data_IF_509952982599
#
_entry.id   IF_509952982599
#
_cell.length_a   1.000
_cell.length_b   1.000
_cell.length_c   1.000
_cell.angle_alpha   90.00
_cell.angle_beta   90.00
_cell.angle_gamma   90.00
#
_symmetry.space_group_name_H-M   'P 1'
#
loop_
_entity.id
_entity.type
_entity.pdbx_description
1 polymer ?
#
# COMPACT_ATOMS: atom_id res chain seq x y z
N UNK A 1 21.78 3.18 -1.33
CA UNK A 1 19.81 3.02 -1.01
C UNK A 1 19.73 4.22 -1.34
N UNK A 2 20.85 5.89 -1.23
CA UNK A 2 20.11 7.32 -1.98
C UNK A 2 18.88 6.87 -3.54
N UNK A 3 19.81 6.02 -4.04
CA UNK A 3 19.53 5.61 -5.37
C UNK A 3 18.14 5.29 -5.83
N UNK A 4 17.38 4.20 -4.80
CA UNK A 4 16.40 3.75 -4.43
C UNK A 4 15.19 4.36 -4.53
N UNK A 5 15.74 5.83 -2.95
CA UNK A 5 14.84 6.44 -2.80
C UNK A 5 13.93 7.23 -3.37
N UNK A 6 15.42 7.61 -4.34
CA UNK A 6 15.17 8.71 -5.61
C UNK A 6 14.09 8.23 -6.94
N UNK A 7 14.67 6.82 -6.80
CA UNK A 7 14.01 6.09 -7.66
C UNK A 7 12.51 6.18 -7.68
N UNK A 8 11.95 5.93 -6.05
CA UNK A 8 10.37 5.78 -5.94
C UNK A 8 9.62 7.46 -5.79
N UNK A 9 10.39 8.46 -5.42
CA UNK A 9 10.39 9.86 -5.32
C UNK A 9 9.89 9.85 -7.13
N UNK A 10 10.85 9.75 -8.14
CA UNK A 10 10.87 9.71 -9.38
C UNK A 10 9.35 9.21 -10.18
N UNK A 11 8.99 7.93 -9.72
CA UNK A 11 7.78 7.60 -9.80
C UNK A 11 6.88 8.04 -9.84
N UNK A 12 6.82 8.40 -8.01
CA UNK A 12 5.43 9.67 -7.74
C UNK A 12 5.32 10.66 -8.41
N UNK A 13 5.99 11.29 -9.15
CA UNK A 13 6.55 12.38 -9.82
C UNK A 13 5.51 12.39 -11.02
N UNK A 14 5.73 10.73 -11.89
CA UNK A 14 4.73 10.52 -13.06
C UNK A 14 3.31 10.88 -12.76
N UNK A 15 3.35 10.38 -11.20
CA UNK A 15 1.33 10.32 -10.81
C UNK A 15 0.86 11.96 -10.59
N UNK A 16 2.16 13.08 -10.24
CA UNK A 16 1.40 14.61 -9.86
C UNK A 16 1.65 15.23 -10.96
N UNK A 17 0.15 14.38 -11.99
CA UNK A 17 -0.15 15.46 -13.32
C UNK A 17 -1.36 16.29 -12.55
N UNK A 18 -1.30 17.46 -12.70
CA UNK A 18 -1.86 18.61 -12.41
C UNK A 18 -3.34 18.19 -12.98
N UNK A 19 -3.60 17.49 -14.30
CA UNK A 19 -4.78 17.27 -14.77
C UNK A 19 -5.86 16.39 -14.31
N UNK A 20 -5.10 15.83 -13.41
CA UNK A 20 -6.07 14.79 -12.38
C UNK A 20 -5.81 14.65 -10.78
N UNK A 21 -6.65 15.35 -10.15
CA UNK A 21 -7.15 16.24 -8.91
C UNK A 21 -6.53 15.04 -7.82
N UNK A 22 -7.13 13.86 -8.26
CA UNK A 22 -7.36 12.75 -7.73
C UNK A 22 -6.13 11.79 -7.24
N UNK A 23 -4.87 12.40 -8.23
CA UNK A 23 -3.69 11.60 -7.91
C UNK A 23 -2.77 12.91 -7.70
N UNK A 24 -3.36 14.08 -8.17
CA UNK A 24 -2.59 15.10 -7.63
C UNK A 24 -2.27 15.33 -6.42
N UNK A 25 -1.52 14.83 -5.13
CA UNK A 25 -2.12 15.00 -4.02
C UNK A 25 -0.78 14.31 -3.53
N UNK A 26 -0.66 14.52 -1.70
CA UNK A 26 0.15 13.90 -1.17
C UNK A 26 0.10 12.43 -0.39
N UNK A 27 -1.24 12.22 -0.87
CA UNK A 27 -1.21 10.95 -0.31
C UNK A 27 -0.64 9.97 -1.27
N UNK A 28 -0.71 10.05 -2.84
CA UNK A 28 0.10 9.23 -3.63
C UNK A 28 1.28 9.27 -3.51
N UNK A 29 2.23 10.29 -3.19
CA UNK A 29 3.67 10.02 -2.76
C UNK A 29 3.80 9.15 -1.44
N UNK A 30 2.87 9.44 -0.66
CA UNK A 30 2.80 8.89 1.35
C UNK A 30 2.78 7.31 -0.04
N UNK A 31 1.47 6.48 -0.17
CA UNK A 31 1.13 5.50 -0.94
C UNK A 31 2.27 4.58 -1.08
N UNK A 32 2.90 5.37 -2.05
CA UNK A 32 4.34 4.65 -2.66
C UNK A 32 5.10 4.24 -1.99
N UNK A 33 5.83 5.11 -1.13
CA UNK A 33 6.53 5.10 -0.22
C UNK A 33 6.44 3.69 0.92
N UNK A 34 5.41 3.87 1.35
CA UNK A 34 4.40 3.00 2.33
C UNK A 34 4.76 1.36 1.65
N UNK A 35 4.19 1.30 0.35
CA UNK A 35 4.71 -0.18 -0.49
C UNK A 35 5.57 -0.70 -0.12
N UNK A 36 6.46 0.35 -0.67
CA UNK A 36 8.10 -0.05 -0.37
C UNK A 36 8.37 -0.26 1.40
N UNK A 37 8.08 0.14 2.17
CA UNK A 37 7.95 -0.59 3.91
C UNK A 37 7.48 -1.02 3.59
N UNK A 38 6.25 -2.03 2.79
CA UNK A 38 5.27 -2.97 3.39
C UNK A 38 5.71 -4.33 3.11
N UNK A 39 6.32 -3.95 1.50
CA UNK A 39 6.98 -4.94 0.64
C UNK A 39 8.28 -5.30 0.70
N UNK A 40 9.52 -4.44 0.64
CA UNK A 40 10.25 -4.71 0.61
C UNK A 40 10.88 -5.37 1.98
N UNK A 41 10.92 -4.86 3.41
CA UNK A 41 11.46 -5.70 4.09
C UNK A 41 11.06 -7.29 4.35
N UNK A 42 9.55 -7.71 4.14
CA UNK A 42 9.20 -8.65 3.72
C UNK A 42 9.85 -9.34 2.75
N UNK A 43 10.00 -9.24 1.53
CA UNK A 43 11.21 -9.75 0.29
C UNK A 43 12.29 -9.94 0.95
N UNK A 44 13.04 -8.68 1.61
CA UNK A 44 14.01 -9.50 1.55
C UNK A 44 15.01 -10.18 3.13
N UNK A 45 13.58 -10.39 3.79
CA UNK A 45 13.64 -11.54 4.69
C UNK A 45 13.40 -12.52 4.15
N UNK A 46 12.66 -12.84 3.18
CA UNK A 46 12.68 -14.39 2.48
C UNK A 46 13.64 -14.69 1.17
N UNK A 47 14.24 -13.62 0.85
CA UNK A 47 15.44 -13.93 0.29
C UNK A 47 16.74 -14.52 1.32
N UNK A 48 16.84 -13.41 1.91
CA UNK A 48 18.36 -13.71 2.94
C UNK A 48 17.78 -15.07 3.64
N UNK A 49 16.50 -15.13 3.73
CA UNK A 49 16.03 -16.62 4.54
C UNK A 49 16.28 -17.77 3.46
N UNK A 50 16.09 -17.75 2.24
CA UNK A 50 16.24 -18.84 1.59
C UNK A 50 17.72 -18.58 1.21
N UNK A 51 18.78 -17.94 1.45
CA UNK A 51 20.04 -17.56 1.41
C UNK A 51 20.91 -18.55 2.71
N UNK A 52 20.20 -18.91 3.71
CA UNK A 52 20.38 -19.13 4.73
C UNK A 52 21.18 -18.63 5.86
N UNK A 53 20.92 -17.47 5.24
CA UNK A 53 21.95 -16.02 5.63
C UNK A 53 21.37 -15.88 7.32
N UNK A 54 21.59 -15.85 8.27
CA UNK A 54 21.01 -15.35 9.85
C UNK A 54 21.15 -13.96 9.80
N UNK A 55 20.34 -13.35 9.82
CA UNK A 55 19.88 -12.09 10.56
C UNK A 55 19.21 -11.73 10.75
N UNK A 56 18.51 -10.56 11.93
CA UNK A 56 17.87 -9.66 12.67
C UNK A 56 16.11 -9.60 11.90
N UNK A 57 15.71 -9.84 11.73
CA UNK A 57 14.90 -9.43 11.00
C UNK A 57 13.71 -8.52 11.67
N UNK A 58 13.72 -8.72 13.34
CA UNK A 58 12.90 -7.72 13.91
C UNK A 58 13.11 -6.41 13.68
N UNK A 59 13.61 -5.23 13.72
CA UNK A 59 13.78 -3.76 13.62
C UNK A 59 12.98 -3.49 11.69
N UNK A 60 13.06 -4.52 11.11
CA UNK A 60 12.48 -4.53 9.42
C UNK A 60 10.77 -4.71 9.77
N UNK A 61 10.63 -6.04 10.87
CA UNK A 61 8.88 -6.08 11.05
C UNK A 61 8.60 -5.11 11.77
N UNK A 62 9.47 -4.08 12.97
CA UNK A 62 8.20 -3.25 13.06
C UNK A 62 8.34 -1.84 12.36
N UNK A 63 9.61 -1.82 11.08
CA UNK A 63 9.11 -0.64 10.49
C UNK A 63 7.94 -0.92 9.28
N UNK A 64 7.78 -2.40 9.02
CA UNK A 64 6.66 -3.08 8.35
C UNK A 64 5.40 -2.84 8.48
N UNK A 65 4.97 -2.72 10.23
CA UNK A 65 4.26 -2.73 10.96
C UNK A 65 4.24 -1.47 11.37
N UNK A 66 4.67 -0.33 11.19
CA UNK A 66 4.73 1.11 11.23
C UNK A 66 4.30 1.74 10.14
N UNK A 67 4.60 0.84 9.21
CA UNK A 67 3.98 1.57 7.38
C UNK A 67 2.93 1.19 7.53
N UNK A 68 2.03 0.30 7.96
CA UNK A 68 0.72 -0.62 8.00
C UNK A 68 0.04 0.37 8.46
N UNK A 69 0.32 0.74 10.09
CA UNK A 69 -0.53 1.70 10.61
C UNK A 69 -0.47 3.23 9.82
N UNK A 70 0.49 3.74 9.39
CA UNK A 70 0.00 4.82 8.54
C UNK A 70 -0.75 4.60 6.98
N UNK A 71 -0.32 3.34 6.67
CA UNK A 71 -1.28 3.21 5.47
C UNK A 71 -2.53 3.15 6.02
N UNK A 72 -3.25 2.62 6.67
CA UNK A 72 -4.35 2.75 7.40
C UNK A 72 -4.91 4.24 7.84
N UNK A 73 -3.87 4.87 8.03
CA UNK A 73 -4.36 6.33 8.31
C UNK A 73 -4.19 6.87 6.99
N UNK A 74 -3.74 6.74 6.08
CA UNK A 74 -3.81 7.46 5.11
C UNK A 74 -5.07 7.06 3.67
N UNK A 75 -5.36 5.85 4.11
CA UNK A 75 -6.71 5.40 3.42
C UNK A 75 -7.78 6.41 4.46
N UNK A 76 -8.27 5.96 5.72
CA UNK A 76 -8.92 6.80 6.43
C UNK A 76 -8.87 8.09 5.43
N UNK A 77 -7.32 8.85 5.75
CA UNK A 77 -7.74 10.23 5.69
C UNK A 77 -8.27 11.14 4.11
N UNK A 78 -7.60 9.88 3.11
CA UNK A 78 -7.72 9.85 1.88
C UNK A 78 -9.27 9.61 1.40
N UNK A 79 -9.83 8.47 2.35
CA UNK A 79 -11.28 8.45 2.12
C UNK A 79 -12.56 9.95 3.02
N UNK A 80 -11.93 10.60 4.06
CA UNK A 80 -12.29 11.79 4.51
C UNK A 80 -12.55 12.85 3.11
N UNK A 81 -11.40 13.05 2.54
CA UNK A 81 -10.90 14.20 2.02
C UNK A 81 -11.35 13.79 0.46
N UNK A 82 -11.64 12.67 0.24
CA UNK A 82 -13.16 12.04 -1.02
C UNK A 82 -14.70 12.02 -0.32
N UNK A 83 -14.67 11.82 0.46
CA UNK A 83 -16.64 12.49 0.68
C UNK A 83 -16.34 13.63 1.13
N UNK A 84 -15.33 14.63 1.40
CA UNK A 84 -15.48 16.49 1.07
C UNK A 84 -15.47 16.68 -0.28
N UNK A 85 -15.27 16.16 -1.44
CA UNK A 85 -15.58 16.76 -2.83
C UNK A 85 -16.95 16.49 -2.64
N UNK A 86 -17.93 17.64 -2.49
CA UNK A 86 -19.23 17.58 -3.47
C UNK A 86 -19.15 18.11 -4.73
N UNK A 87 -19.28 17.48 -5.54
CA UNK A 87 -19.77 17.75 -6.95
C UNK A 87 -21.12 17.62 -7.25
N UNK A 88 -22.03 18.17 -7.54
CA UNK A 88 -23.34 18.44 -7.94
C UNK A 88 -24.15 16.80 -8.60
N UNK A 89 -23.20 16.05 -8.69
CA UNK A 89 -23.25 15.17 -9.58
C UNK A 89 -23.32 13.49 -8.99
N UNK A 90 -22.19 13.62 -8.13
CA UNK A 90 -21.74 12.33 -7.83
C UNK A 90 -20.60 12.57 -6.82
N UNK A 91 -20.41 11.45 -5.75
CA UNK A 91 -19.31 11.94 -4.95
C UNK A 91 -18.16 11.14 -5.64
N UNK A 92 -16.50 11.41 -4.84
CA UNK A 92 -15.75 10.73 -6.00
C UNK A 92 -15.54 8.63 -5.21
N UNK A 93 -16.24 9.03 -4.05
CA UNK A 93 -16.42 7.16 -4.15
C UNK A 93 -17.61 6.45 -4.44
N UNK A 94 -17.84 6.92 -5.66
CA UNK A 94 -19.06 6.43 -6.34
C UNK A 94 -18.58 5.91 -7.48
N UNK A 95 -17.43 6.64 -7.88
CA UNK A 95 -16.46 6.65 -9.45
C UNK A 95 -16.03 4.74 -9.11
N UNK A 96 -15.93 4.74 -8.21
CA UNK A 96 -15.20 2.77 -7.73
C UNK A 96 -16.46 1.77 -7.25
N UNK A 97 -17.34 0.98 -7.74
CA UNK A 97 -17.95 -0.06 -6.90
C UNK A 97 -17.23 -0.58 -5.26
N UNK A 98 -18.01 -0.71 -4.78
CA UNK A 98 -17.53 -1.44 -3.27
C UNK A 98 -15.90 -0.70 -2.98
N UNK A 99 -15.34 0.69 -3.03
CA UNK A 99 -14.04 0.90 -2.93
C UNK A 99 -14.15 0.97 -1.37
N UNK A 100 -14.49 1.26 -0.26
CA UNK A 100 -15.22 0.71 1.32
C UNK A 100 -14.42 -0.57 1.10
N UNK A 101 -15.34 -2.01 1.05
CA UNK A 101 -15.18 -2.97 1.00
C UNK A 101 -13.58 -3.48 0.62
N UNK A 102 -13.24 -3.03 -0.69
CA UNK A 102 -11.93 -3.30 -1.51
C UNK A 102 -10.96 -2.91 -0.20
N UNK A 103 -10.48 -1.42 0.03
CA UNK A 103 -10.25 -1.16 1.32
C UNK A 103 -9.64 -2.19 2.33
N UNK A 104 -11.06 -2.71 3.08
CA UNK A 104 -11.07 -3.74 4.15
C UNK A 104 -10.45 -4.72 3.84
N UNK A 105 -10.60 -5.46 2.23
CA UNK A 105 -9.72 -6.61 2.01
C UNK A 105 -8.36 -6.65 1.83
N UNK A 106 -8.32 -5.15 1.19
CA UNK A 106 -6.45 -4.85 1.27
C UNK A 106 -6.16 -4.52 2.97
N UNK A 107 -6.83 -4.46 3.40
CA UNK A 107 -5.85 -4.22 4.96
C UNK A 107 -5.97 -5.57 5.40
N UNK A 108 -7.17 -6.22 5.63
CA UNK A 108 -7.30 -7.63 5.82
C UNK A 108 -5.91 -8.28 5.28
N UNK A 109 -5.64 -7.94 3.75
CA UNK A 109 -4.67 -9.10 2.88
C UNK A 109 -3.15 -8.51 3.74
N UNK A 110 -2.99 -7.34 3.74
CA UNK A 110 -1.68 -6.84 4.37
C UNK A 110 -1.35 -6.71 6.10
N UNK A 111 -2.42 -6.93 6.58
CA UNK A 111 -2.05 -7.78 8.23
C UNK A 111 -1.98 -9.07 8.69
N UNK A 112 -2.98 -10.02 7.44
CA UNK A 112 -2.23 -11.61 7.32
C UNK A 112 -1.35 -11.68 6.68
N UNK A 113 -0.57 -10.88 5.98
CA UNK A 113 0.70 -11.02 5.30
C UNK A 113 1.79 -10.79 6.23
N UNK A 114 1.66 -9.95 7.19
CA UNK A 114 2.83 -9.39 8.28
C UNK A 114 2.54 -10.33 9.36
N UNK A 115 1.49 -10.99 9.23
CA UNK A 115 1.10 -11.49 10.62
C UNK A 115 1.79 -13.10 10.26
N UNK A 116 1.94 -13.61 9.00
CA UNK A 116 2.80 -14.32 8.78
C UNK A 116 4.52 -13.94 8.84
N UNK A 117 4.53 -13.11 9.08
CA UNK A 117 6.23 -13.07 9.21
C UNK A 117 5.99 -12.64 11.12
N UNK A 118 5.13 -11.63 11.29
CA UNK A 118 4.94 -11.78 12.87
C UNK A 118 4.96 -12.64 13.88
N UNK A 119 3.72 -13.70 13.40
CA UNK A 119 3.40 -14.66 14.33
C UNK A 119 4.93 -15.65 15.14
N UNK A 120 5.54 -16.32 13.90
CA UNK A 120 6.91 -16.98 14.27
C UNK A 120 7.63 -15.88 15.16
N UNK A 121 8.01 -14.44 14.52
CA UNK A 121 8.91 -13.79 15.53
C UNK A 121 8.65 -13.57 17.10
N UNK A 122 7.44 -13.64 17.41
CA UNK A 122 6.37 -13.24 18.83
C UNK A 122 7.35 -14.44 19.87
N UNK A 123 6.78 -15.53 18.88
CA UNK A 123 7.10 -17.21 19.31
C UNK A 123 8.36 -17.26 19.58
N UNK A 124 9.21 -16.43 18.84
CA UNK A 124 11.24 -16.85 19.38
C UNK A 124 11.28 -17.93 18.41
N UNK A 125 10.84 -17.84 17.12
CA UNK A 125 11.00 -19.07 16.48
C UNK A 125 11.54 -18.22 14.78
N UNK A 126 12.79 -19.00 14.57
CA UNK A 126 12.47 -18.37 13.34
C UNK A 126 11.78 -18.46 12.24
N UNK A 127 11.59 -17.23 11.48
CA UNK A 127 10.35 -17.69 10.22
C UNK A 127 10.97 -18.68 9.16
N UNK A 128 9.77 -19.84 9.00
CA UNK A 128 9.86 -20.92 7.55
C UNK A 128 10.07 -19.95 6.15
N UNK A 129 10.74 -20.24 5.97
CA UNK A 129 10.65 -19.61 4.47
C UNK A 129 9.21 -19.58 3.39
N UNK A 130 8.60 -20.87 3.46
CA UNK A 130 7.37 -20.94 2.89
C UNK A 130 6.73 -19.50 3.80
N UNK A 131 6.46 -19.46 4.79
CA UNK A 131 5.72 -18.56 5.59
C UNK A 131 5.57 -16.93 5.22
N UNK A 132 6.99 -16.91 4.66
CA UNK A 132 7.49 -15.37 4.80
C UNK A 132 7.01 -15.28 3.27
N UNK A 133 7.33 -16.49 2.21
CA UNK A 133 6.54 -16.31 0.73
C UNK A 133 5.52 -16.30 0.53
N UNK A 134 4.39 -16.99 1.54
CA UNK A 134 2.96 -16.40 1.51
C UNK A 134 2.53 -15.54 2.14
N UNK A 135 3.42 -15.00 3.01
CA UNK A 135 3.18 -13.50 3.55
C UNK A 135 3.33 -12.34 2.75
N UNK A 136 4.87 -12.54 1.92
CA UNK A 136 4.67 -11.50 0.78
C UNK A 136 3.50 -11.49 -0.42
N UNK A 137 3.00 -12.82 -0.82
CA UNK A 137 2.05 -13.10 -1.62
C UNK A 137 0.51 -11.86 -1.44
N UNK A 138 0.43 -12.42 0.16
CA UNK A 138 -0.95 -11.96 0.60
C UNK A 138 -0.49 -10.56 0.47
N UNK A 139 0.56 -9.68 0.97
CA UNK A 139 0.87 -8.19 0.98
C UNK A 139 0.58 -7.55 -0.73
N UNK A 140 1.37 -8.76 -1.56
CA UNK A 140 1.62 -8.41 -2.97
C UNK A 140 -0.05 -7.77 -3.39
N UNK A 141 -0.69 -8.87 -2.97
CA UNK A 141 -2.06 -9.10 -3.73
C UNK A 141 -2.82 -7.90 -2.85
N UNK A 142 -2.72 -7.41 -1.19
CA UNK A 142 -3.21 -6.07 -0.98
C UNK A 142 -2.71 -4.97 -1.70
N UNK A 143 -1.69 -4.96 -1.92
CA UNK A 143 -0.44 -3.81 -2.96
C UNK A 143 -1.52 -4.01 -4.47
N UNK A 144 -1.73 -5.04 -4.80
CA UNK A 144 -2.69 -4.66 -6.63
C UNK A 144 -3.94 -4.10 -5.98
N UNK A 145 -5.11 -4.45 -5.10
CA UNK A 145 -5.63 -3.97 -4.89
C UNK A 145 -5.56 -2.29 -4.53
N UNK A 146 -4.72 -1.96 -3.74
CA UNK A 146 -4.21 -0.55 -3.61
C UNK A 146 -4.16 0.45 -4.84
N UNK A 147 -3.55 -0.58 -5.95
CA UNK A 147 -3.18 -0.02 -7.62
C UNK A 147 -4.71 0.15 -7.72
N UNK A 148 -5.62 -0.37 -8.41
CA UNK A 148 -6.49 -0.64 -8.89
C UNK A 148 -7.72 0.00 -8.46
N UNK A 149 -7.90 0.10 -7.21
CA UNK A 149 -8.23 1.53 -6.31
C UNK A 149 -7.71 3.04 -6.92
N UNK A 150 -6.24 3.12 -7.09
CA UNK A 150 -5.80 4.13 -7.33
C UNK A 150 -5.79 4.38 -8.68
N UNK A 151 -5.90 3.68 -9.72
CA UNK A 151 -6.24 3.97 -10.89
C UNK A 151 -7.67 4.04 -11.15
N UNK A 152 -8.65 3.33 -10.40
CA UNK A 152 -10.22 4.12 -10.80
C UNK A 152 -10.39 5.06 -9.97
N UNK A 153 -9.71 5.55 -9.48
CA UNK A 153 -10.02 6.75 -9.26
C UNK A 153 -9.46 8.00 -9.97
N UNK A 154 -8.66 7.53 -11.27
CA UNK A 154 -8.66 8.57 -12.18
C UNK A 154 -10.18 9.61 -12.32
N UNK A 155 -9.58 10.64 -12.46
CA UNK A 155 -10.60 11.69 -12.80
C UNK A 155 -10.10 13.09 -13.18
N UNK A 156 -10.60 12.97 -14.91
CA UNK A 156 -9.88 14.41 -15.74
C UNK A 156 -10.37 15.60 -15.50
N UNK A 157 -9.55 16.75 -15.19
CA UNK A 157 -10.48 18.12 -14.91
C UNK A 157 -11.73 18.25 -16.47
N UNK A 158 -12.59 18.28 -16.65
CA UNK A 158 -13.08 18.93 -18.21
C UNK A 158 -13.79 17.89 -18.61
N UNK A 159 -13.73 16.67 -18.09
CA UNK A 159 -14.82 15.55 -18.49
C UNK A 159 -16.36 15.80 -18.67
N UNK A 160 -17.20 16.70 -19.09
CA UNK A 160 -18.53 16.49 -18.73
C UNK A 160 -18.26 14.79 -19.38
N UNK A 161 -18.95 14.10 -18.06
CA UNK A 161 -19.67 12.78 -17.59
C UNK A 161 -20.93 13.30 -18.38
N UNK A 162 -20.96 12.72 -19.52
CA UNK A 162 -22.35 13.18 -20.43
C UNK A 162 -23.35 11.93 -19.86
N UNK A 163 -24.45 12.58 -18.81
CA UNK A 163 -25.64 11.90 -18.70
C UNK A 163 -26.85 12.75 -19.89
#
# INVERSE_FOLDING_TARGET
>A
MALGVIFVWMMTCVYQIDTVPTWHNGYTTLAFFLTVLLSGPILAAAILRAARVTFNTTPFAIISVLALIACAGVIVLQGLSLASIHSSVQQASALVPDYASLQVWRVVLLCAGLGCWLCPLIRRREPHVAGLILGLILILGGEMIGRVLFYGLHMTVGMAIAG
#
